data_IF_800626023068
#
_entry.id   IF_800626023068
#
_cell.length_a   1.000
_cell.length_b   1.000
_cell.length_c   1.000
_cell.angle_alpha   90.00
_cell.angle_beta   90.00
_cell.angle_gamma   90.00
#
_symmetry.space_group_name_H-M   'P 1'
#
loop_
_entity.id
_entity.type
_entity.pdbx_description
1 polymer ?
#
# COMPACT_ATOMS: atom_id res chain seq x y z
N UNK A 1 64.94 43.42 -10.88
CA UNK A 1 64.63 43.49 -9.42
C UNK A 1 64.69 42.24 -8.54
N UNK A 2 65.31 42.18 -7.85
CA UNK A 2 65.83 41.05 -6.91
C UNK A 2 64.77 40.79 -5.85
N UNK A 3 64.39 39.45 -5.42
CA UNK A 3 64.37 38.63 -4.25
C UNK A 3 63.69 37.26 -4.73
N UNK A 4 64.23 36.31 -3.92
CA UNK A 4 63.77 34.94 -3.65
C UNK A 4 62.76 35.26 -2.16
N UNK A 5 61.89 34.26 -2.09
CA UNK A 5 61.88 33.61 -0.40
C UNK A 5 61.52 32.06 -1.23
N UNK A 6 62.15 31.40 -0.21
CA UNK A 6 62.09 29.86 0.20
C UNK A 6 61.48 29.74 1.09
N UNK A 7 60.55 28.72 1.16
CA UNK A 7 60.49 27.82 2.57
C UNK A 7 59.24 27.03 3.04
N UNK A 8 59.24 25.24 2.59
CA UNK A 8 58.87 24.49 2.96
C UNK A 8 58.28 24.75 4.66
N UNK A 9 57.47 24.11 5.27
CA UNK A 9 57.58 22.94 5.79
C UNK A 9 56.16 21.84 5.98
N UNK A 10 56.28 20.82 6.39
CA UNK A 10 55.18 19.50 6.08
C UNK A 10 54.50 19.09 7.45
N UNK A 11 53.88 18.06 6.98
CA UNK A 11 53.78 17.02 8.06
C UNK A 11 52.86 17.42 9.79
N UNK A 12 51.48 16.97 10.09
CA UNK A 12 51.73 15.84 10.90
C UNK A 12 50.41 14.93 10.74
N UNK A 13 50.73 13.68 10.52
CA UNK A 13 49.67 12.70 10.69
C UNK A 13 49.72 11.96 12.03
N UNK A 14 48.81 12.19 12.67
CA UNK A 14 48.62 11.74 13.96
C UNK A 14 47.61 10.61 14.01
N UNK A 15 46.84 9.66 13.41
CA UNK A 15 45.93 8.36 14.18
C UNK A 15 46.98 7.45 14.90
N UNK A 16 46.38 7.28 16.13
CA UNK A 16 46.12 5.85 16.35
C UNK A 16 45.31 5.23 17.50
N UNK A 17 44.97 4.38 17.79
CA UNK A 17 44.29 3.37 18.89
C UNK A 17 43.15 3.50 18.84
N UNK A 18 41.98 2.70 18.55
CA UNK A 18 42.05 1.16 19.08
C UNK A 18 41.87 0.69 20.34
N UNK A 19 40.51 0.66 21.12
CA UNK A 19 40.30 -0.50 21.79
C UNK A 19 39.06 -1.10 21.51
N UNK A 20 39.11 -2.46 21.45
CA UNK A 20 38.22 -3.27 20.54
C UNK A 20 37.60 -3.86 22.57
N UNK A 21 36.89 -3.60 22.50
CA UNK A 21 35.65 -5.00 24.24
C UNK A 21 34.78 -5.37 23.23
N UNK A 22 35.05 -6.62 23.12
CA UNK A 22 34.09 -7.37 22.82
C UNK A 22 33.34 -7.73 24.25
N UNK A 23 31.88 -8.61 24.32
CA UNK A 23 31.72 -9.51 24.89
C UNK A 23 30.56 -10.62 23.95
N UNK A 24 30.70 -11.41 23.59
CA UNK A 24 29.46 -12.30 23.17
C UNK A 24 29.13 -12.70 24.44
N UNK A 25 27.07 -12.94 24.66
CA UNK A 25 26.42 -13.67 25.33
C UNK A 25 25.92 -14.76 24.12
N UNK A 26 26.03 -16.10 24.52
CA UNK A 26 25.86 -17.11 23.74
C UNK A 26 24.80 -18.08 24.67
N UNK A 27 23.78 -18.45 23.68
CA UNK A 27 22.78 -19.88 24.09
C UNK A 27 21.47 -19.28 25.05
N UNK A 28 20.55 -19.52 24.30
CA UNK A 28 19.45 -20.38 25.21
C UNK A 28 18.25 -20.90 24.07
N UNK A 29 19.11 -22.16 23.82
CA UNK A 29 18.12 -23.22 23.31
C UNK A 29 18.03 -24.42 24.01
N UNK A 30 16.52 -24.85 23.98
CA UNK A 30 15.69 -25.62 24.73
C UNK A 30 14.25 -25.28 24.33
N UNK A 31 13.84 -26.00 23.63
CA UNK A 31 13.39 -27.62 22.79
C UNK A 31 11.57 -27.66 23.48
N UNK A 32 11.14 -27.85 22.44
CA UNK A 32 10.04 -29.12 22.68
C UNK A 32 9.51 -29.02 21.02
N UNK A 33 9.40 -30.78 20.67
CA UNK A 33 8.99 -31.02 19.49
C UNK A 33 7.87 -31.30 20.30
N UNK A 34 7.35 -32.45 18.70
CA UNK A 34 5.84 -33.21 18.72
C UNK A 34 4.79 -32.63 18.63
N UNK A 35 4.02 -32.73 17.45
CA UNK A 35 3.23 -33.66 16.08
C UNK A 35 2.24 -33.66 17.03
N UNK A 36 1.18 -33.87 16.03
CA UNK A 36 0.14 -34.56 15.25
C UNK A 36 -0.75 -34.42 14.90
N UNK A 37 -1.16 -34.61 13.33
CA UNK A 37 -1.96 -35.19 12.62
C UNK A 37 -3.49 -34.44 12.25
N UNK A 38 -4.06 -33.72 11.15
CA UNK A 38 -5.05 -33.92 10.49
C UNK A 38 -6.24 -34.44 10.90
N UNK A 39 -7.19 -33.74 11.00
CA UNK A 39 -8.76 -34.48 10.71
C UNK A 39 -9.36 -33.39 9.61
N UNK A 40 -9.59 -33.37 8.44
CA UNK A 40 -9.95 -32.97 7.66
C UNK A 40 -11.74 -33.51 7.96
N UNK A 41 -12.80 -32.50 8.08
CA UNK A 41 -14.24 -32.84 8.22
C UNK A 41 -15.00 -32.47 6.98
N UNK A 42 -15.58 -33.63 6.12
CA UNK A 42 -16.69 -33.31 5.00
C UNK A 42 -17.48 -34.20 5.63
N UNK A 43 -18.77 -33.83 5.95
CA UNK A 43 -20.18 -33.95 6.21
C UNK A 43 -20.54 -35.37 6.15
N UNK A 44 -22.03 -35.52 6.60
CA UNK A 44 -22.36 -36.69 6.70
C UNK A 44 -22.50 -38.29 7.20
N UNK A 45 -22.95 -38.83 8.05
CA UNK A 45 -24.51 -39.09 8.61
C UNK A 45 -24.87 -40.08 9.47
N UNK A 46 -25.76 -39.73 10.34
CA UNK A 46 -26.56 -41.12 10.57
C UNK A 46 -26.48 -41.53 12.35
N UNK A 47 -27.31 -41.53 12.94
CA UNK A 47 -28.16 -41.21 14.30
C UNK A 47 -28.55 -42.67 14.55
N UNK A 48 -28.79 -43.51 15.83
CA UNK A 48 -29.67 -44.21 16.29
C UNK A 48 -29.04 -44.32 17.92
N UNK A 49 -29.91 -43.89 18.99
CA UNK A 49 -30.93 -44.76 19.74
C UNK A 49 -30.29 -45.33 20.92
N UNK A 50 -30.97 -45.13 22.37
CA UNK A 50 -32.05 -45.50 23.07
C UNK A 50 -32.17 -44.85 24.22
N UNK A 51 -32.98 -43.76 24.96
CA UNK A 51 -34.12 -43.70 25.86
C UNK A 51 -34.05 -44.08 27.42
N UNK A 52 -34.65 -42.92 28.00
CA UNK A 52 -35.45 -43.36 29.31
C UNK A 52 -36.17 -41.89 29.54
N UNK A 53 -37.29 -41.12 29.29
CA UNK A 53 -38.59 -41.64 29.10
C UNK A 53 -39.22 -41.22 30.57
N UNK A 54 -39.48 -40.06 31.22
CA UNK A 54 -41.41 -39.86 31.70
C UNK A 54 -41.68 -38.76 31.27
N UNK A 55 -42.96 -38.14 30.76
CA UNK A 55 -44.29 -38.35 30.23
C UNK A 55 -44.35 -37.26 31.42
N UNK A 56 -45.90 -36.44 31.31
CA UNK A 56 -47.26 -36.56 30.22
C UNK A 56 -47.48 -35.12 29.78
N UNK A 57 -48.25 -35.19 28.31
CA UNK A 57 -49.29 -35.22 27.64
C UNK A 57 -51.07 -34.57 28.44
N UNK A 58 -51.50 -33.62 27.37
CA UNK A 58 -52.26 -34.03 26.00
C UNK A 58 -52.84 -32.93 25.62
N UNK A 59 -53.24 -33.26 23.94
CA UNK A 59 -53.72 -32.84 23.53
C UNK A 59 -55.40 -32.53 23.22
N UNK A 60 -55.53 -31.04 22.49
CA UNK A 60 -56.81 -31.16 21.93
C UNK A 60 -56.80 -30.57 20.63
N UNK A 61 -57.84 -30.56 19.74
CA UNK A 61 -57.81 -30.44 18.58
C UNK A 61 -59.27 -29.25 17.94
N UNK A 62 -59.13 -28.75 16.77
CA UNK A 62 -60.09 -28.31 16.36
C UNK A 62 -59.79 -26.58 16.52
N UNK A 63 -60.75 -25.53 15.00
CA UNK A 63 -61.65 -24.69 14.54
C UNK A 63 -61.56 -23.30 14.41
N UNK A 64 -61.22 -23.54 13.19
CA UNK A 64 -61.69 -22.01 12.51
C UNK A 64 -60.96 -21.11 12.43
N UNK A 65 -60.88 -20.26 10.79
CA UNK A 65 -60.45 -19.10 10.70
C UNK A 65 -60.88 -17.66 11.55
N UNK A 66 -59.94 -16.70 11.28
CA UNK A 66 -60.21 -15.35 11.15
C UNK A 66 -58.68 -14.68 10.97
N UNK A 67 -59.34 -14.01 9.38
CA UNK A 67 -57.84 -13.18 9.16
C UNK A 67 -57.84 -11.80 9.67
N UNK A 68 -56.60 -11.26 9.62
CA UNK A 68 -56.20 -9.96 9.73
C UNK A 68 -55.29 -9.54 8.48
N UNK A 69 -54.91 -8.94 8.22
CA UNK A 69 -54.24 -8.01 6.92
C UNK A 69 -52.60 -8.00 7.08
N UNK A 70 -52.17 -8.44 6.40
CA UNK A 70 -50.65 -8.38 6.66
C UNK A 70 -50.21 -6.66 6.36
N UNK A 71 -49.17 -6.27 7.47
CA UNK A 71 -48.90 -5.49 7.13
C UNK A 71 -47.44 -5.44 5.98
N UNK A 72 -47.46 -5.16 5.13
CA UNK A 72 -47.25 -5.60 3.74
C UNK A 72 -45.65 -4.59 4.36
N UNK A 73 -44.99 -5.10 4.28
CA UNK A 73 -43.12 -5.36 4.75
C UNK A 73 -42.83 -3.89 3.21
N UNK A 74 -43.06 -2.85 3.50
CA UNK A 74 -42.69 -1.19 2.74
C UNK A 74 -41.50 -1.27 2.34
N UNK A 75 -40.50 -2.79 2.42
CA UNK A 75 -39.04 -2.40 2.08
C UNK A 75 -38.91 -1.62 0.34
N UNK A 76 -38.95 -0.78 0.83
CA UNK A 76 -38.53 0.53 -0.35
C UNK A 76 -37.33 -0.02 -0.90
N UNK A 77 -37.43 -1.15 -2.20
CA UNK A 77 -36.58 -2.11 -3.06
C UNK A 77 -35.34 -0.98 -2.83
N UNK A 78 -34.24 -0.76 -2.56
CA UNK A 78 -33.28 -0.14 -2.75
C UNK A 78 -32.81 0.06 -4.27
N UNK A 79 -32.73 1.02 -4.85
CA UNK A 79 -32.81 0.87 -6.14
C UNK A 79 -31.23 0.94 -6.43
N UNK A 80 -31.28 -0.54 -7.20
CA UNK A 80 -29.71 -0.60 -7.86
C UNK A 80 -29.44 0.09 -8.48
N UNK A 81 -28.48 1.63 -7.96
CA UNK A 81 -27.45 2.16 -8.71
C UNK A 81 -26.35 1.19 -9.31
N UNK A 82 -26.93 1.05 -10.63
CA UNK A 82 -25.87 0.62 -11.93
C UNK A 82 -24.52 0.93 -12.04
N UNK A 83 -23.69 -0.42 -11.65
CA UNK A 83 -22.54 0.21 -11.45
C UNK A 83 -21.65 0.41 -12.36
N UNK A 84 -21.00 1.72 -12.98
CA UNK A 84 -20.43 2.61 -13.73
C UNK A 84 -18.87 1.57 -14.80
N UNK A 85 -18.48 1.70 -15.69
CA UNK A 85 -17.22 1.33 -16.02
C UNK A 85 -16.29 1.31 -15.30
N UNK A 86 -15.17 0.28 -15.12
CA UNK A 86 -14.08 -0.22 -14.53
C UNK A 86 -13.64 1.43 -15.59
N UNK A 87 -12.05 2.18 -14.90
CA UNK A 87 -11.42 3.07 -15.68
C UNK A 87 -10.32 2.36 -16.41
N UNK A 88 -10.43 3.01 -17.58
CA UNK A 88 -9.40 2.28 -18.40
C UNK A 88 -8.27 3.43 -18.57
N UNK A 89 -7.04 2.77 -17.60
CA UNK A 89 -5.61 3.08 -17.72
C UNK A 89 -4.67 2.32 -19.07
N UNK A 90 -4.69 3.43 -20.30
CA UNK A 90 -4.16 3.34 -21.34
C UNK A 90 -2.75 3.45 -21.39
N UNK A 91 -1.54 2.74 -20.37
CA UNK A 91 -0.14 2.68 -20.03
C UNK A 91 -0.05 2.32 -21.12
N UNK A 92 -0.12 1.29 -22.40
CA UNK A 92 0.53 1.09 -23.46
C UNK A 92 0.76 2.75 -24.38
N UNK A 93 0.04 3.79 -24.57
CA UNK A 93 0.11 4.86 -24.91
C UNK A 93 0.69 5.96 -24.28
N UNK A 94 1.09 5.37 -22.41
CA UNK A 94 2.28 6.56 -21.96
C UNK A 94 3.13 6.72 -22.43
N UNK A 95 4.34 7.91 -22.58
CA UNK A 95 5.43 7.89 -22.88
C UNK A 95 6.14 7.97 -21.33
N UNK A 96 7.55 7.24 -21.34
CA UNK A 96 8.37 7.72 -20.27
C UNK A 96 9.67 7.75 -20.76
N UNK A 97 9.94 8.75 -20.22
CA UNK A 97 11.71 8.99 -20.82
C UNK A 97 12.35 8.55 -19.38
N UNK A 98 13.26 7.75 -19.21
CA UNK A 98 14.68 7.09 -18.54
C UNK A 98 15.46 7.71 -18.25
N UNK A 99 15.77 8.50 -19.33
CA UNK A 99 16.88 9.26 -19.82
C UNK A 99 17.96 10.01 -18.77
N UNK A 100 16.85 10.13 -17.38
CA UNK A 100 16.83 11.56 -16.59
C UNK A 100 16.83 10.03 -14.76
N UNK A 101 17.65 10.09 -14.20
CA UNK A 101 17.78 9.53 -13.29
C UNK A 101 17.61 9.99 -11.76
N UNK A 102 16.58 9.91 -11.42
CA UNK A 102 15.93 10.55 -9.71
C UNK A 102 16.52 9.60 -9.14
N UNK A 103 16.80 10.04 -7.71
CA UNK A 103 17.33 9.66 -6.53
C UNK A 103 15.95 10.02 -5.72
N UNK A 104 15.80 8.63 -4.81
CA UNK A 104 14.15 8.89 -3.80
C UNK A 104 14.67 9.84 -2.69
N UNK A 105 16.02 10.49 -2.18
CA UNK A 105 16.39 11.05 -1.54
C UNK A 105 16.08 12.70 -2.19
N UNK A 106 16.16 12.69 -3.51
CA UNK A 106 15.46 14.44 -4.22
C UNK A 106 14.10 14.89 -4.31
N UNK A 107 13.86 15.21 -3.40
CA UNK A 107 12.90 15.30 -3.02
C UNK A 107 12.32 16.41 -3.56
N UNK A 108 12.89 17.42 -3.90
CA UNK A 108 12.80 18.81 -4.86
C UNK A 108 12.47 18.49 -6.23
N UNK A 109 13.09 17.46 -6.75
CA UNK A 109 12.68 16.88 -8.05
C UNK A 109 11.10 16.09 -8.08
N UNK A 110 11.36 15.45 -6.98
CA UNK A 110 10.02 14.49 -7.08
C UNK A 110 8.68 15.66 -6.60
N UNK A 111 8.86 16.70 -5.92
CA UNK A 111 7.60 17.48 -5.85
C UNK A 111 7.56 18.52 -7.23
N UNK A 112 8.80 18.51 -7.89
CA UNK A 112 8.27 19.60 -9.05
C UNK A 112 7.32 18.98 -9.61
N UNK A 113 7.88 17.07 -9.87
CA UNK A 113 7.21 16.61 -11.29
C UNK A 113 6.09 16.20 -11.05
N UNK A 114 5.74 15.77 -9.59
CA UNK A 114 4.33 15.84 -9.37
C UNK A 114 3.60 17.16 -8.78
N UNK A 115 4.26 18.35 -8.99
CA UNK A 115 3.47 19.65 -9.05
C UNK A 115 3.19 20.43 -7.53
N UNK A 116 2.85 21.86 -7.84
CA UNK A 116 2.56 22.51 -6.69
C UNK A 116 1.98 21.94 -5.69
N UNK A 117 3.18 22.03 -4.35
CA UNK A 117 2.90 21.22 -3.11
C UNK A 117 1.75 22.88 -2.11
N UNK A 118 0.54 22.08 -1.95
CA UNK A 118 -0.52 22.77 -1.66
C UNK A 118 -0.86 22.34 -0.12
N UNK A 119 -0.34 21.09 0.51
CA UNK A 119 -0.28 21.28 2.58
C UNK A 119 0.97 20.50 2.71
N UNK A 120 1.69 20.71 3.31
CA UNK A 120 2.69 19.86 3.94
C UNK A 120 1.93 20.01 5.36
N UNK A 121 2.28 18.24 6.19
CA UNK A 121 1.92 18.03 7.02
C UNK A 121 2.54 17.53 7.51
N UNK A 122 3.69 17.72 8.83
CA UNK A 122 4.33 17.41 9.39
C UNK A 122 4.95 16.43 10.60
N UNK A 123 3.63 15.92 10.58
CA UNK A 123 2.94 14.49 12.05
C UNK A 123 2.57 13.61 10.98
N UNK A 124 2.65 13.61 9.91
CA UNK A 124 1.86 11.76 9.07
C UNK A 124 3.12 10.82 9.76
N UNK A 125 2.75 10.06 9.45
CA UNK A 125 3.46 8.04 9.47
C UNK A 125 3.65 7.96 8.00
N UNK A 126 4.61 7.00 8.08
CA UNK A 126 5.10 6.26 7.17
C UNK A 126 4.42 5.36 7.03
N UNK A 127 4.71 4.12 6.24
CA UNK A 127 4.63 2.75 6.10
C UNK A 127 4.86 1.77 7.10
N UNK A 128 6.10 2.61 7.37
CA UNK A 128 6.31 1.08 9.14
C UNK A 128 5.89 1.90 10.33
N UNK A 129 5.09 3.18 10.36
CA UNK A 129 4.62 3.99 11.40
C UNK A 129 5.88 4.51 12.04
N UNK A 130 6.93 5.01 11.66
CA UNK A 130 7.23 5.89 11.69
C UNK A 130 7.14 7.73 11.50
N UNK A 131 7.51 8.45 12.22
CA UNK A 131 7.28 9.56 11.72
C UNK A 131 7.76 10.20 10.29
N UNK A 132 7.07 11.05 9.88
CA UNK A 132 7.09 11.51 8.25
C UNK A 132 6.83 12.91 7.84
N UNK A 133 7.18 13.41 6.80
CA UNK A 133 6.27 14.48 6.46
C UNK A 133 5.28 14.30 4.93
N UNK A 134 4.24 14.75 4.79
CA UNK A 134 3.80 14.11 3.63
C UNK A 134 3.16 15.86 2.68
N UNK A 135 3.03 15.68 1.71
CA UNK A 135 3.13 16.51 1.06
C UNK A 135 2.33 16.31 0.05
N UNK A 136 1.06 17.32 0.14
CA UNK A 136 -0.12 17.32 -0.73
C UNK A 136 -0.02 18.04 -2.33
N UNK A 137 -0.39 17.36 -2.99
CA UNK A 137 -0.19 18.11 -4.50
C UNK A 137 -1.77 18.71 -4.86
N UNK A 138 -2.82 17.74 -4.15
CA UNK A 138 -4.50 18.32 -4.48
C UNK A 138 -4.65 20.07 -4.16
N UNK A 139 -5.73 20.32 -4.66
CA UNK A 139 -7.06 21.26 -4.18
C UNK A 139 -7.90 21.03 -3.55
N UNK A 140 -7.87 21.24 -2.49
CA UNK A 140 -9.29 21.00 -1.47
C UNK A 140 -9.88 19.60 -1.33
N UNK A 141 -10.87 19.28 -2.22
CA UNK A 141 -11.43 17.95 -1.78
C UNK A 141 -11.32 16.66 -3.70
N UNK A 142 -10.33 17.46 -4.38
CA UNK A 142 -9.46 16.70 -5.53
C UNK A 142 -8.82 15.49 -4.92
N UNK A 143 -9.57 14.57 -6.18
CA UNK A 143 -8.60 13.36 -6.36
C UNK A 143 -6.98 13.52 -5.59
N UNK A 144 -6.38 12.86 -4.76
CA UNK A 144 -5.52 13.18 -3.87
C UNK A 144 -4.34 12.44 -4.83
N UNK A 145 -2.88 13.29 -4.55
CA UNK A 145 -1.86 13.05 -5.15
C UNK A 145 -0.69 13.27 -4.16
N UNK A 146 0.39 12.71 -3.06
CA UNK A 146 0.85 13.02 -2.31
C UNK A 146 2.30 12.03 -2.47
N UNK A 147 3.40 12.63 -1.63
CA UNK A 147 4.64 12.18 -0.47
C UNK A 147 4.54 11.91 0.50
N UNK A 148 4.69 10.56 1.00
CA UNK A 148 5.01 10.54 2.25
C UNK A 148 6.70 10.28 2.23
N UNK A 149 7.24 11.52 3.44
CA UNK A 149 8.76 11.71 2.82
C UNK A 149 9.06 10.90 4.49
N UNK A 150 10.31 9.66 4.76
CA UNK A 150 11.05 9.62 5.98
C UNK A 150 11.97 9.15 5.78
N UNK A 151 12.75 9.01 6.87
CA UNK A 151 14.19 8.35 7.34
C UNK A 151 14.13 7.24 6.16
N UNK A 152 13.78 6.10 6.61
CA UNK A 152 13.82 4.55 5.88
C UNK A 152 13.22 4.75 4.10
N UNK A 153 11.79 5.60 4.32
CA UNK A 153 11.06 5.20 2.87
C UNK A 153 10.56 6.89 2.04
N UNK A 154 10.63 6.37 1.00
CA UNK A 154 10.06 7.37 0.00
C UNK A 154 8.81 7.13 -0.46
N UNK A 155 7.53 7.25 -0.21
CA UNK A 155 6.17 7.13 -0.54
C UNK A 155 5.45 7.86 -1.39
N UNK A 156 4.34 7.04 -2.58
CA UNK A 156 3.49 7.80 -3.22
C UNK A 156 2.36 7.48 -2.82
N UNK A 157 1.46 8.27 -2.62
CA UNK A 157 0.16 7.73 -2.98
C UNK A 157 -0.61 8.56 -3.94
N UNK A 158 -1.26 7.93 -4.26
CA UNK A 158 -2.36 8.40 -5.23
C UNK A 158 -4.04 7.80 -5.57
N UNK A 159 -5.01 8.66 -5.78
CA UNK A 159 -6.67 8.71 -5.93
C UNK A 159 -6.21 7.01 -6.90
N UNK A 160 -7.04 6.15 -6.72
CA UNK A 160 -7.50 4.57 -7.56
C UNK A 160 -8.66 5.02 -7.99
N UNK A 161 -9.28 5.91 -9.22
CA UNK A 161 -10.59 6.34 -9.37
C UNK A 161 -11.53 4.97 -9.37
N UNK A 162 -12.61 5.27 -8.25
CA UNK A 162 -13.79 4.20 -8.98
C UNK A 162 -15.08 4.03 -9.82
N UNK A 163 -15.01 3.11 -10.18
CA UNK A 163 -15.98 3.25 -11.80
C UNK A 163 -17.55 4.30 -11.76
N UNK A 164 -17.84 4.77 -10.12
CA UNK A 164 -18.88 5.41 -10.40
C UNK A 164 -18.48 7.18 -10.54
N UNK A 165 -17.00 7.62 -10.09
CA UNK A 165 -16.86 8.90 -9.97
C UNK A 165 -17.33 9.48 -11.49
N UNK A 166 -17.05 10.79 -11.26
CA UNK A 166 -17.61 11.86 -12.04
C UNK A 166 -16.01 11.08 -13.56
N UNK A 167 -16.45 12.39 -14.51
CA UNK A 167 -15.39 11.71 -15.62
C UNK A 167 -14.34 13.15 -15.13
N UNK A 168 -14.65 13.76 -14.20
CA UNK A 168 -13.43 14.71 -14.03
C UNK A 168 -12.75 13.95 -12.82
N UNK A 169 -12.83 13.32 -12.05
CA UNK A 169 -12.60 12.39 -10.65
C UNK A 169 -11.62 11.81 -11.95
N UNK A 170 -12.00 10.54 -12.79
CA UNK A 170 -11.17 9.67 -13.63
C UNK A 170 -10.16 10.37 -13.82
N UNK A 171 -10.49 11.96 -15.07
CA UNK A 171 -9.59 12.42 -15.36
C UNK A 171 -8.19 12.61 -14.52
N UNK A 172 -8.26 12.88 -13.17
CA UNK A 172 -7.42 13.48 -12.27
C UNK A 172 -6.59 11.92 -12.08
N UNK A 173 -7.64 10.85 -11.90
CA UNK A 173 -7.09 9.59 -11.20
C UNK A 173 -5.83 9.33 -12.60
N UNK A 174 -6.34 9.41 -13.50
CA UNK A 174 -5.59 8.95 -14.80
C UNK A 174 -4.33 9.93 -15.04
N UNK A 175 -4.42 11.56 -15.31
CA UNK A 175 -3.27 12.18 -14.86
C UNK A 175 -2.32 11.89 -13.17
N UNK A 176 -2.68 11.59 -12.22
CA UNK A 176 -2.60 11.35 -11.28
C UNK A 176 -1.12 9.90 -11.55
N UNK A 177 -2.06 8.82 -12.15
CA UNK A 177 -1.19 7.42 -12.21
C UNK A 177 -0.20 7.97 -13.52
N UNK A 178 -0.08 8.75 -14.64
CA UNK A 178 0.40 8.83 -15.40
C UNK A 178 1.88 9.61 -15.33
N UNK A 179 1.69 10.31 -14.15
CA UNK A 179 2.40 11.24 -13.44
C UNK A 179 4.02 10.04 -13.11
N UNK A 180 2.81 9.29 -12.09
CA UNK A 180 3.46 7.87 -11.06
C UNK A 180 4.39 6.91 -12.17
N UNK A 181 3.96 6.89 -13.31
CA UNK A 181 4.64 5.90 -14.25
C UNK A 181 5.82 6.31 -14.87
N UNK A 182 5.97 7.66 -15.12
CA UNK A 182 6.98 8.72 -15.19
C UNK A 182 7.93 8.92 -14.66
N UNK A 183 7.43 9.13 -13.13
CA UNK A 183 8.32 9.15 -12.28
C UNK A 183 9.14 8.01 -11.76
N UNK A 184 8.32 6.65 -11.73
CA UNK A 184 8.79 5.19 -11.40
C UNK A 184 9.79 5.32 -12.55
N UNK A 185 9.87 5.35 -13.95
CA UNK A 185 10.57 5.58 -15.35
C UNK A 185 11.73 6.16 -14.34
N UNK A 186 11.69 7.24 -13.84
CA UNK A 186 13.23 8.18 -13.97
C UNK A 186 14.00 7.57 -12.39
N UNK A 187 12.96 7.11 -11.96
CA UNK A 187 13.58 5.79 -10.74
C UNK A 187 14.56 4.98 -10.49
N UNK A 188 13.85 4.11 -11.13
CA UNK A 188 14.02 2.82 -11.50
C UNK A 188 13.99 1.83 -12.88
N UNK A 189 14.44 3.08 -14.08
CA UNK A 189 14.15 2.37 -15.48
C UNK A 189 13.03 2.29 -15.63
N UNK A 190 12.97 1.25 -17.18
CA UNK A 190 11.42 1.18 -18.06
C UNK A 190 11.07 0.17 -17.15
N UNK A 191 11.72 -0.72 -16.06
CA UNK A 191 10.82 -1.23 -14.73
C UNK A 191 10.16 -0.94 -14.02
N UNK A 192 10.52 -0.08 -13.83
CA UNK A 192 9.52 1.06 -12.67
C UNK A 192 8.48 1.53 -13.36
N UNK A 193 8.29 1.92 -14.94
CA UNK A 193 7.34 2.28 -15.55
C UNK A 193 6.28 1.02 -15.58
N UNK A 194 6.87 -0.45 -15.80
CA UNK A 194 5.91 -1.36 -15.87
C UNK A 194 5.80 -1.74 -14.61
N UNK A 195 6.34 -1.37 -13.45
CA UNK A 195 5.86 -1.55 -12.23
C UNK A 195 4.28 -0.92 -11.79
N UNK A 196 4.64 0.25 -12.27
CA UNK A 196 3.29 1.36 -12.15
C UNK A 196 1.84 0.61 -13.30
N UNK A 197 2.42 0.23 -14.21
CA UNK A 197 1.45 -0.44 -15.21
C UNK A 197 1.22 -1.94 -14.63
N UNK A 198 1.53 -2.98 -14.09
CA UNK A 198 1.14 -3.69 -12.91
C UNK A 198 0.46 -3.40 -12.14
N UNK A 199 0.68 -2.61 -11.15
CA UNK A 199 -0.08 -1.88 -10.15
C UNK A 199 -1.54 -1.49 -10.56
N UNK A 200 -1.52 -1.04 -11.62
CA UNK A 200 -3.02 -0.77 -12.12
C UNK A 200 -4.07 -1.39 -12.73
N UNK A 201 -3.36 -2.49 -13.32
CA UNK A 201 -3.88 -3.98 -13.60
C UNK A 201 -3.91 -4.60 -12.48
N UNK A 202 -4.06 -4.40 -11.27
CA UNK A 202 -4.26 -5.09 -9.91
C UNK A 202 -3.15 -5.88 -9.61
N UNK A 203 -2.05 -5.74 -10.37
CA UNK A 203 -0.96 -6.49 -9.37
C UNK A 203 -0.49 -5.82 -8.14
N UNK A 204 0.01 -7.06 -7.04
CA UNK A 204 0.56 -6.27 -5.75
C UNK A 204 2.07 -7.14 -5.65
N UNK A 205 3.25 -6.29 -5.41
CA UNK A 205 4.96 -6.26 -5.80
C UNK A 205 5.02 -6.47 -4.16
N UNK A 206 5.07 -6.93 -3.81
CA UNK A 206 6.13 -6.36 -1.70
C UNK A 206 7.51 -7.85 -2.59
N UNK A 207 8.61 -6.80 -1.36
CA UNK A 207 9.95 -6.32 -0.95
C UNK A 207 10.42 -7.33 -2.47
N UNK A 208 10.28 -6.08 -3.50
CA UNK A 208 11.14 -6.68 -4.87
C UNK A 208 12.53 -5.93 -5.25
N UNK A 209 13.32 -5.96 -5.21
CA UNK A 209 14.72 -5.37 -5.91
C UNK A 209 14.27 -5.03 -7.25
N UNK A 210 14.42 -3.79 -7.98
CA UNK A 210 14.29 -3.40 -9.08
C UNK A 210 15.82 -2.62 -9.21
N UNK A 211 16.44 -3.08 -10.81
CA UNK A 211 17.82 -2.14 -10.67
C UNK A 211 18.31 -1.92 -9.28
N UNK A 212 18.50 -0.74 -8.79
CA UNK A 212 19.10 -0.72 -7.47
C UNK A 212 18.34 -0.41 -6.26
N UNK A 213 17.00 -0.25 -6.90
CA UNK A 213 15.62 0.11 -5.78
C UNK A 213 15.13 -0.56 -5.14
N UNK A 214 14.94 -1.09 -3.50
CA UNK A 214 13.91 -1.73 -2.79
C UNK A 214 12.79 -1.23 -3.18
N UNK A 215 12.09 -1.74 -3.33
CA UNK A 215 10.34 -1.71 -3.53
C UNK A 215 9.75 -2.66 -2.53
N UNK A 216 9.47 -1.54 -1.44
CA UNK A 216 8.55 -2.42 -0.15
C UNK A 216 7.13 -3.35 -0.83
N UNK A 217 6.50 -2.09 -1.09
CA UNK A 217 5.38 -2.21 -1.65
C UNK A 217 4.46 -1.45 -2.81
N UNK A 218 3.90 -2.44 -3.76
CA UNK A 218 3.51 -1.56 -4.45
C UNK A 218 2.12 -2.09 -5.29
N UNK A 219 1.09 -1.58 -4.57
CA UNK A 219 -0.02 -1.95 -5.58
C UNK A 219 -1.39 -1.04 -5.44
N UNK A 220 -2.45 -1.29 -6.49
CA UNK A 220 -3.43 -0.45 -6.17
C UNK A 220 -4.66 -1.05 -6.05
N UNK A 221 -5.43 -0.87 -4.47
CA UNK A 221 -6.77 -1.43 -3.91
C UNK A 221 -7.47 -0.39 -3.14
N UNK A 222 -8.67 -0.98 -3.02
CA UNK A 222 -9.68 0.28 -2.80
C UNK A 222 -9.72 1.79 -2.66
N UNK A 223 -9.63 1.74 -3.83
CA UNK A 223 -9.34 3.04 -4.10
C UNK A 223 -7.90 4.22 -3.91
N UNK A 224 -6.75 3.50 -3.52
CA UNK A 224 -5.70 4.13 -3.60
C UNK A 224 -4.65 3.05 -3.85
N UNK A 225 -3.47 3.90 -4.85
CA UNK A 225 -2.63 2.88 -5.28
C UNK A 225 -1.20 4.07 -4.16
N UNK A 226 -0.53 2.99 -3.83
CA UNK A 226 0.50 2.92 -3.00
C UNK A 226 1.78 2.55 -3.77
N UNK A 227 3.28 3.46 -3.75
CA UNK A 227 3.96 2.73 -4.46
C UNK A 227 5.17 3.15 -2.95
N UNK A 228 5.78 2.43 -2.31
CA UNK A 228 7.05 2.75 -0.93
C UNK A 228 8.17 1.76 -1.72
N UNK A 229 9.23 2.77 -1.86
CA UNK A 229 10.51 2.81 -1.79
C UNK A 229 11.35 2.56 -0.61
N UNK A 230 12.59 1.85 -0.10
CA UNK A 230 13.28 1.86 0.52
C UNK A 230 14.34 2.67 -0.27
N UNK A 231 14.87 3.58 1.10
CA UNK A 231 15.79 4.64 0.67
C UNK A 231 17.54 4.23 0.63
#
# INVERSE_FOLDING_TARGET
>A
MIFSIISNKPANASLPQSSAQGLATRIGALGLAACLLVTGCSKVEESTTSVETTAEQALADSGAAESTPDMANNRTKAAVVPEGKPVSYDVENWKSDDSKRLEPTDLKQLQRKLGKVTVTDENSLDYASNTAIKYRFMKGDEPYLDIIDSQEYLEFGWYYANPNDSDSEKKMSIDHAKKMYQVAAELMGSEGSQLVANMLSGQITKNKKIGERQVELAKCEFYSCMLVLKK
#
